data_IF_313819568963
#
_entry.id   IF_313819568963
#
_cell.length_a   1.000
_cell.length_b   1.000
_cell.length_c   1.000
_cell.angle_alpha   90.00
_cell.angle_beta   90.00
_cell.angle_gamma   90.00
#
_symmetry.space_group_name_H-M   'P 1'
#
loop_
_entity.id
_entity.type
_entity.pdbx_description
1 polymer ?
#
# COMPACT_ATOMS: atom_id res chain seq x y z
N UNK A 1 -6.96 0.93 -10.04
CA UNK A 1 -7.12 -1.02 -10.10
C UNK A 1 -6.11 -1.20 -9.97
N UNK A 2 -6.34 -2.12 -8.95
CA UNK A 2 -5.19 -3.23 -7.71
C UNK A 2 -3.85 -3.18 -9.42
N UNK A 3 -2.60 -2.69 -9.39
CA UNK A 3 -2.01 -3.07 -10.43
C UNK A 3 -0.91 -4.46 -10.48
N UNK A 4 -0.42 -4.74 -9.15
CA UNK A 4 0.48 -5.77 -8.84
C UNK A 4 -0.35 -6.50 -7.98
N UNK A 5 -0.42 -7.93 -8.39
CA UNK A 5 -0.09 -8.88 -6.75
C UNK A 5 0.64 -9.52 -6.82
N UNK A 6 1.45 -9.63 -5.26
CA UNK A 6 2.25 -10.81 -5.45
C UNK A 6 1.97 -11.77 -4.44
N UNK A 7 2.16 -12.92 -5.14
CA UNK A 7 1.78 -14.43 -4.62
C UNK A 7 3.03 -14.98 -3.81
N UNK A 8 2.43 -15.51 -3.22
CA UNK A 8 3.23 -17.09 -2.23
C UNK A 8 2.51 -18.53 -2.91
N UNK A 9 2.80 -18.87 -3.75
CA UNK A 9 2.43 -20.17 -4.11
C UNK A 9 0.80 -19.49 -4.87
N UNK A 10 0.03 -20.05 -4.34
CA UNK A 10 -1.40 -19.62 -4.92
C UNK A 10 -2.62 -18.71 -3.56
N UNK A 11 -1.65 -18.41 -2.26
CA UNK A 11 -1.92 -17.46 -1.75
C UNK A 11 -1.34 -15.64 -2.44
N UNK A 12 -2.68 -15.14 -2.35
CA UNK A 12 -2.23 -13.58 -2.53
C UNK A 12 -1.74 -13.11 -0.93
N UNK A 13 -0.69 -12.45 -0.99
CA UNK A 13 0.60 -11.84 0.29
C UNK A 13 0.52 -10.41 -0.04
N UNK A 14 0.50 -10.03 -1.17
CA UNK A 14 -0.05 -8.74 -1.23
C UNK A 14 -0.51 -7.77 -2.45
N UNK A 15 -0.59 -6.88 -2.09
CA UNK A 15 -1.33 -6.13 -3.16
C UNK A 15 -0.66 -4.27 -3.59
N UNK A 16 -0.88 -4.17 -4.46
CA UNK A 16 -0.06 -2.84 -4.67
C UNK A 16 -0.89 -2.19 -5.86
N UNK A 17 -1.18 -0.69 -5.69
CA UNK A 17 -2.26 0.35 -6.14
C UNK A 17 -0.27 1.43 -6.60
N UNK A 18 -0.84 1.46 -7.58
CA UNK A 18 0.34 2.36 -8.35
C UNK A 18 -0.46 3.88 -8.96
N UNK A 19 0.01 4.54 -7.87
CA UNK A 19 -0.70 6.04 -8.12
C UNK A 19 -0.07 7.16 -8.51
N UNK A 20 0.43 7.29 -10.02
CA UNK A 20 0.91 8.37 -10.87
C UNK A 20 0.28 9.65 -11.22
N UNK A 21 -0.90 9.26 -12.04
CA UNK A 21 -1.47 10.65 -12.06
C UNK A 21 -3.38 10.39 -11.79
N UNK A 22 -4.01 9.22 -11.80
CA UNK A 22 -5.27 9.07 -11.14
C UNK A 22 -5.37 9.84 -9.74
N UNK A 23 -6.81 9.62 -9.47
CA UNK A 23 -7.30 10.56 -8.24
C UNK A 23 -7.13 9.01 -7.22
N UNK A 24 -6.29 9.34 -6.41
CA UNK A 24 -6.14 8.56 -4.74
C UNK A 24 -7.46 7.89 -4.43
N UNK A 25 -8.29 8.76 -4.38
CA UNK A 25 -9.51 8.57 -3.85
C UNK A 25 -10.01 7.48 -4.31
N UNK A 26 -9.80 6.86 -5.44
CA UNK A 26 -10.51 6.10 -6.67
C UNK A 26 -9.51 5.04 -6.10
N UNK A 27 -8.76 4.78 -6.21
CA UNK A 27 -7.79 3.34 -5.51
C UNK A 27 -8.18 3.02 -4.61
N UNK A 28 -8.19 4.56 -3.58
CA UNK A 28 -8.64 3.70 -2.16
C UNK A 28 -10.02 2.90 -1.91
N UNK A 29 -11.14 3.29 -3.14
CA UNK A 29 -12.31 2.95 -2.79
C UNK A 29 -12.36 1.88 -3.04
N UNK A 30 -11.88 1.05 -4.38
CA UNK A 30 -11.87 -0.10 -4.73
C UNK A 30 -10.92 -1.10 -3.74
N UNK A 31 -10.15 -0.87 -2.61
CA UNK A 31 -9.72 -1.54 -1.65
C UNK A 31 -10.20 -1.66 -0.52
N UNK A 32 -11.37 -0.51 -0.35
CA UNK A 32 -12.53 -0.70 0.52
C UNK A 32 -13.17 -1.18 0.86
N UNK A 33 -13.75 -1.93 -1.33
CA UNK A 33 -14.73 -2.75 -1.57
C UNK A 33 -13.69 -3.87 -1.71
N UNK A 34 -13.22 -4.29 -1.99
CA UNK A 34 -12.29 -5.30 -1.38
C UNK A 34 -12.14 -6.17 0.09
N UNK A 35 -11.73 -4.91 0.94
CA UNK A 35 -11.42 -5.13 2.35
C UNK A 35 -13.33 -5.43 2.73
N UNK A 36 -13.74 -4.92 2.43
CA UNK A 36 -15.52 -4.95 2.58
C UNK A 36 -15.93 -6.35 2.18
N UNK A 37 -15.84 -6.77 1.35
CA UNK A 37 -16.16 -8.09 0.80
C UNK A 37 -15.29 -9.30 1.53
N UNK A 38 -13.75 -9.46 1.73
CA UNK A 38 -13.19 -10.27 2.27
C UNK A 38 -12.67 -9.50 3.64
N UNK A 39 -13.41 -9.28 5.17
CA UNK A 39 -13.51 -8.97 6.02
C UNK A 39 -11.90 -9.88 6.59
N UNK A 40 -11.65 -11.26 6.46
CA UNK A 40 -10.58 -12.10 6.92
C UNK A 40 -9.51 -12.06 6.12
N UNK A 41 -9.53 -11.37 5.07
CA UNK A 41 -8.30 -10.76 3.95
C UNK A 41 -7.25 -10.55 4.59
N UNK A 42 -6.15 -11.55 4.57
CA UNK A 42 -5.06 -11.09 5.51
C UNK A 42 -3.98 -10.95 4.19
N UNK A 43 -4.00 -9.60 4.03
CA UNK A 43 -3.00 -9.01 3.07
C UNK A 43 -2.62 -7.45 3.36
N UNK A 44 -1.07 -7.79 2.42
CA UNK A 44 -0.61 -6.32 2.92
C UNK A 44 -0.93 -5.59 1.97
N UNK A 45 -1.46 -4.19 1.74
CA UNK A 45 -1.94 -3.31 0.97
C UNK A 45 -1.04 -2.35 0.79
N UNK A 46 -0.79 -2.09 -0.32
CA UNK A 46 0.31 -0.89 -0.80
C UNK A 46 -0.12 0.31 -1.50
N UNK A 47 -0.10 1.48 -0.92
CA UNK A 47 -0.03 2.97 -2.17
C UNK A 47 1.81 2.94 -2.90
N UNK A 48 1.53 2.97 -4.10
CA UNK A 48 3.18 3.46 -4.33
C UNK A 48 2.83 4.75 -5.03
N UNK A 49 3.28 5.77 -4.72
CA UNK A 49 2.97 7.11 -5.32
C UNK A 49 4.62 7.82 -5.54
N UNK A 50 4.62 8.80 -6.31
CA UNK A 50 5.48 9.96 -6.14
C UNK A 50 5.40 10.74 -4.74
N UNK A 51 6.67 11.26 -4.17
CA UNK A 51 6.68 11.27 -2.94
C UNK A 51 6.12 13.01 -2.16
N UNK A 52 5.72 13.62 -3.54
CA UNK A 52 4.94 14.43 -3.51
C UNK A 52 3.18 14.61 -3.43
N UNK A 53 3.16 13.25 -3.99
CA UNK A 53 1.50 13.06 -3.44
C UNK A 53 1.29 12.16 -2.22
N UNK A 54 2.37 12.24 -1.21
CA UNK A 54 2.63 11.79 0.33
C UNK A 54 1.22 12.55 0.94
N UNK A 55 1.45 13.66 1.20
CA UNK A 55 0.23 14.46 2.24
C UNK A 55 -1.19 13.95 1.58
N UNK A 56 -1.04 14.21 0.31
CA UNK A 56 -2.56 13.71 -0.32
C UNK A 56 -2.99 12.25 -0.03
N UNK A 57 -2.01 11.38 -0.36
CA UNK A 57 -2.23 9.96 0.14
C UNK A 57 -3.06 9.74 1.27
N UNK A 58 -2.14 10.06 2.45
CA UNK A 58 -2.48 10.44 4.21
C UNK A 58 -3.75 10.97 4.53
N UNK A 59 -3.95 12.21 3.49
CA UNK A 59 -5.26 13.02 3.90
C UNK A 59 -6.34 12.02 3.59
N UNK A 60 -6.55 11.56 2.16
CA UNK A 60 -7.51 10.55 2.03
C UNK A 60 -7.35 9.61 2.35
N UNK A 61 -6.28 8.51 2.64
CA UNK A 61 -6.86 7.42 3.43
C UNK A 61 -7.21 7.32 4.77
N UNK A 62 -6.89 8.57 5.49
CA UNK A 62 -7.85 9.01 7.33
C UNK A 62 -8.86 9.49 6.68
N UNK A 63 -9.62 9.44 5.45
CA UNK A 63 -10.91 10.57 5.92
C UNK A 63 -11.77 9.43 6.44
N UNK A 64 -13.02 9.34 7.15
CA UNK A 64 -14.04 8.65 7.60
C UNK A 64 -14.71 7.92 7.23
N UNK A 65 -14.43 7.78 5.68
CA UNK A 65 -15.03 6.81 4.61
C UNK A 65 -14.00 5.78 4.97
N UNK A 66 -12.94 5.64 5.06
CA UNK A 66 -11.82 4.76 5.16
C UNK A 66 -11.27 4.56 6.72
N UNK A 67 -10.99 5.17 7.13
CA UNK A 67 -10.82 5.11 8.19
C UNK A 67 -11.75 4.46 9.74
N UNK A 68 -13.23 4.48 9.04
CA UNK A 68 -14.05 3.75 9.97
C UNK A 68 -14.67 1.99 9.58
N UNK A 69 -13.76 1.69 8.34
CA UNK A 69 -14.33 0.19 7.78
C UNK A 69 -13.93 -0.58 9.12
N UNK A 70 -14.23 -1.93 8.96
CA UNK A 70 -13.40 -3.01 9.89
C UNK A 70 -13.16 -4.04 8.58
N UNK A 71 -11.68 -4.30 8.77
CA UNK A 71 -10.57 -3.10 9.51
C UNK A 71 -10.44 -1.81 8.99
N UNK A 72 -10.08 -0.85 9.28
CA UNK A 72 -9.93 0.76 9.09
C UNK A 72 -8.83 0.39 7.93
N UNK A 73 -8.47 1.45 6.95
CA UNK A 73 -7.98 1.07 5.59
C UNK A 73 -6.49 1.73 6.37
N UNK A 74 -6.49 3.13 6.76
CA UNK A 74 -5.15 3.54 7.59
C UNK A 74 -4.49 2.42 8.14
N UNK A 75 -4.82 1.25 8.60
CA UNK A 75 -4.08 0.11 9.74
C UNK A 75 -3.49 -0.82 8.75
N UNK A 76 -4.32 -0.82 7.72
CA UNK A 76 -4.04 -2.52 7.07
C UNK A 76 -3.41 -1.90 5.26
N UNK A 77 -3.12 -0.47 4.87
CA UNK A 77 -2.33 -0.07 3.90
C UNK A 77 -1.33 0.41 4.51
N UNK A 78 0.00 0.63 3.66
CA UNK A 78 0.95 1.72 3.50
C UNK A 78 1.05 2.26 2.47
N UNK A 79 2.34 3.28 2.77
CA UNK A 79 2.44 4.06 1.54
C UNK A 79 3.93 3.76 1.24
N UNK A 80 4.53 3.51 -0.13
CA UNK A 80 5.88 3.72 -0.41
C UNK A 80 5.90 4.55 -1.48
N UNK A 81 6.90 5.67 -1.57
CA UNK A 81 7.29 6.76 -2.41
C UNK A 81 8.29 5.85 -2.85
N UNK A 82 8.14 6.41 -4.43
CA UNK A 82 9.29 6.05 -5.65
C UNK A 82 10.84 6.05 -5.00
N UNK A 83 11.07 7.14 -4.25
CA UNK A 83 12.24 7.46 -4.09
C UNK A 83 12.81 6.39 -3.60
N UNK A 84 12.48 5.99 -2.09
CA UNK A 84 12.61 4.93 -1.33
C UNK A 84 12.89 3.62 -2.48
N UNK A 85 11.50 3.41 -3.00
CA UNK A 85 11.61 2.08 -3.77
C UNK A 85 12.85 1.90 -4.68
N UNK A 86 12.96 3.30 -5.17
CA UNK A 86 14.31 3.23 -6.18
C UNK A 86 15.56 2.71 -5.70
N UNK A 87 15.85 3.25 -4.39
CA UNK A 87 17.01 4.06 -3.61
C UNK A 87 17.34 2.40 -3.40
N UNK A 88 16.59 1.35 -2.80
CA UNK A 88 16.04 0.19 -2.13
C UNK A 88 16.47 -0.97 -3.21
N UNK A 89 15.71 -0.81 -4.16
CA UNK A 89 15.94 -1.76 -5.72
C UNK A 89 17.05 -1.66 -6.21
N UNK A 90 17.69 -0.24 -5.89
CA UNK A 90 19.52 -0.34 -7.00
C UNK A 90 20.37 -0.47 -5.53
N UNK A 91 20.38 -0.55 -4.04
CA UNK A 91 21.23 -1.04 -3.20
C UNK A 91 21.15 -2.67 -3.30
N UNK A 92 20.08 -3.02 -3.63
CA UNK A 92 19.89 -4.90 -3.85
C UNK A 92 20.53 -5.13 -4.79
N UNK A 93 20.24 -4.53 -6.02
CA UNK A 93 20.70 -4.76 -7.22
C UNK A 93 20.54 -6.06 -7.61
N UNK A 94 21.19 -6.92 -8.58
CA UNK A 94 21.00 -8.24 -8.99
C UNK A 94 20.52 -9.52 -8.30
N UNK A 95 20.68 -8.98 -7.04
CA UNK A 95 19.67 -9.54 -5.70
C UNK A 95 18.67 -9.65 -5.84
N UNK A 96 17.88 -8.81 -5.75
CA UNK A 96 16.31 -8.50 -6.04
C UNK A 96 15.40 -9.90 -6.34
N UNK A 97 15.60 -10.69 -7.51
CA UNK A 97 14.99 -11.92 -7.74
C UNK A 97 15.34 -12.94 -6.69
N UNK A 98 16.36 -12.72 -5.33
CA UNK A 98 15.37 -13.36 -4.55
C UNK A 98 14.98 -13.02 -3.02
N UNK A 99 14.39 -11.85 -3.74
CA UNK A 99 14.07 -10.90 -1.98
C UNK A 99 12.56 -10.98 -1.96
N UNK A 100 12.52 -11.76 -0.84
CA UNK A 100 10.59 -11.79 -0.62
C UNK A 100 10.07 -10.72 -0.17
N UNK A 101 8.70 -10.76 0.02
CA UNK A 101 7.96 -9.35 -0.07
C UNK A 101 7.97 -8.71 1.27
N UNK A 102 9.07 -9.33 2.38
CA UNK A 102 8.77 -8.55 3.44
C UNK A 102 9.78 -7.33 4.00
N UNK A 103 11.03 -7.31 2.76
CA UNK A 103 11.57 -5.73 2.64
C UNK A 103 10.79 -4.40 2.25
N UNK A 104 9.91 -5.01 1.65
CA UNK A 104 8.74 -3.67 0.86
C UNK A 104 8.23 -3.41 2.09
N UNK A 105 8.20 -3.87 3.49
CA UNK A 105 8.05 -3.35 5.04
C UNK A 105 8.60 -2.68 5.71
N UNK A 106 9.81 -2.62 5.21
CA UNK A 106 10.93 -1.68 5.73
C UNK A 106 11.06 -0.76 5.01
N UNK A 107 10.54 -0.13 3.93
CA UNK A 107 10.70 1.00 2.89
C UNK A 107 8.71 1.63 2.79
N UNK A 108 7.99 1.08 3.79
CA UNK A 108 6.51 1.35 3.55
C UNK A 108 6.22 1.95 4.85
N UNK A 109 5.82 3.46 4.40
CA UNK A 109 5.56 3.98 5.72
C UNK A 109 4.20 3.82 6.15
N UNK A 110 3.63 4.12 7.41
CA UNK A 110 2.11 3.45 8.36
C UNK A 110 1.43 4.93 7.78
N UNK A 111 0.33 4.71 7.27
CA UNK A 111 -0.84 5.80 7.10
C UNK A 111 -1.42 6.11 8.33
N UNK A 112 -1.01 5.42 9.18
CA UNK A 112 -1.73 5.58 10.43
C UNK A 112 -1.82 7.12 11.39
N UNK A 113 -3.01 7.62 11.32
CA UNK A 113 -1.88 9.17 12.19
C UNK A 113 -1.29 9.17 13.69
N UNK A 114 -0.48 9.57 13.73
CA UNK A 114 0.19 9.66 15.19
C UNK A 114 -0.49 10.59 16.04
N UNK A 115 -1.64 9.86 17.14
CA UNK A 115 -1.92 10.62 17.78
C UNK A 115 -1.17 10.43 18.70
N UNK A 116 -0.20 11.41 19.30
CA UNK A 116 0.92 12.10 20.65
C UNK A 116 -0.41 13.05 21.25
#
# INVERSE_FOLDING_TARGET
MIDVLWLQGEAIVAAFEVEHTTTIYSGLLRMADLVSMQPNLKLDLFIVAPDERREKVFYEINRPAFARLKPPLPKICRFIPYLELKKEVEQIGNRIRYMRQEFISEIAESCEPDYT
#
